data_IF_526342108643
#
_entry.id   IF_526342108643
#
_cell.length_a   1.000
_cell.length_b   1.000
_cell.length_c   1.000
_cell.angle_alpha   90.00
_cell.angle_beta   90.00
_cell.angle_gamma   90.00
#
_symmetry.space_group_name_H-M   'P 1'
#
loop_
_entity.id
_entity.type
_entity.pdbx_description
1 polymer ?
#
# COMPACT_ATOMS: atom_id res chain seq x y z
N UNK A 1 -9.61 4.10 -1.69
CA UNK A 1 -9.31 5.94 -1.76
C UNK A 1 -8.12 6.56 -1.71
N UNK A 2 -7.91 7.12 -2.67
CA UNK A 2 -6.40 7.97 -2.88
C UNK A 2 -6.12 8.43 -1.09
N UNK A 3 -5.10 7.91 -1.27
CA UNK A 3 -3.92 8.31 0.62
C UNK A 3 -3.79 9.76 1.14
N UNK A 4 -4.13 10.34 0.21
CA UNK A 4 -4.39 11.50 0.05
C UNK A 4 -5.45 12.77 0.44
N UNK A 5 -6.35 11.52 0.38
CA UNK A 5 -7.52 11.80 0.53
C UNK A 5 -8.50 11.46 1.83
N UNK A 6 -7.41 10.70 2.71
CA UNK A 6 -7.56 10.08 3.84
C UNK A 6 -7.00 10.90 5.37
N UNK A 7 -6.35 12.15 4.69
CA UNK A 7 -5.44 12.89 5.78
C UNK A 7 -6.34 13.60 6.35
N UNK A 8 -6.87 13.19 7.16
CA UNK A 8 -7.88 13.91 8.28
C UNK A 8 -7.65 14.06 9.82
N UNK A 9 -6.04 14.00 9.98
CA UNK A 9 -4.93 14.58 11.25
C UNK A 9 -3.33 13.94 11.10
N UNK A 10 -2.62 14.66 11.93
CA UNK A 10 -1.26 14.88 12.26
C UNK A 10 -0.85 12.93 12.01
N UNK A 11 -1.54 12.26 12.64
CA UNK A 11 -1.34 10.63 12.80
C UNK A 11 -1.68 9.87 11.81
N UNK A 12 -2.61 10.20 11.06
CA UNK A 12 -2.81 9.79 9.74
C UNK A 12 -2.05 10.05 8.88
N UNK A 13 -1.52 11.42 8.54
CA UNK A 13 -0.66 12.25 7.67
C UNK A 13 0.90 11.01 7.76
N UNK A 14 1.14 10.94 9.49
CA UNK A 14 2.22 10.79 9.72
C UNK A 14 2.45 9.03 9.02
N UNK A 15 1.06 8.37 9.21
CA UNK A 15 1.47 6.70 8.96
C UNK A 15 1.24 6.70 7.58
N UNK A 16 0.84 7.90 6.31
CA UNK A 16 0.71 7.86 5.36
C UNK A 16 1.80 7.69 5.14
N UNK A 17 2.74 8.55 5.18
CA UNK A 17 3.97 9.28 5.26
C UNK A 17 5.34 8.09 5.05
N UNK A 18 4.94 7.89 6.37
CA UNK A 18 5.08 5.89 6.85
C UNK A 18 5.13 5.33 6.10
N UNK A 19 4.00 4.91 5.26
CA UNK A 19 4.35 3.85 4.28
C UNK A 19 4.88 3.95 3.77
N UNK A 20 4.96 5.25 2.68
CA UNK A 20 5.94 5.47 1.45
C UNK A 20 6.86 5.33 1.49
N UNK A 21 7.54 6.21 2.50
CA UNK A 21 9.30 5.70 3.20
C UNK A 21 9.36 3.98 3.86
N UNK A 22 8.44 3.29 4.21
CA UNK A 22 8.74 1.66 3.87
C UNK A 22 8.76 1.28 2.90
N UNK A 23 7.85 1.57 2.06
CA UNK A 23 7.95 0.69 0.28
C UNK A 23 9.22 1.23 -0.18
N UNK A 24 10.13 2.34 -0.16
CA UNK A 24 11.12 2.98 -0.56
C UNK A 24 12.32 2.28 -0.09
N UNK A 25 11.93 2.44 1.24
CA UNK A 25 13.46 1.27 1.57
C UNK A 25 13.68 -0.04 1.36
N UNK A 26 12.91 -0.86 0.94
CA UNK A 26 13.08 -2.03 -0.24
C UNK A 26 12.70 -1.62 -2.02
N UNK A 27 11.96 -0.68 -2.07
CA UNK A 27 12.25 -0.17 -3.82
C UNK A 27 12.76 1.38 -3.87
N UNK A 28 13.87 1.85 -3.30
CA UNK A 28 14.27 2.97 -3.62
C UNK A 28 14.15 3.83 -5.08
N UNK A 29 14.11 3.29 -5.97
CA UNK A 29 14.12 4.14 -7.45
C UNK A 29 12.13 4.42 -7.41
N UNK A 30 11.37 3.48 -6.68
CA UNK A 30 10.00 3.94 -6.71
C UNK A 30 9.51 5.40 -6.28
N UNK A 31 9.00 6.13 -7.49
CA UNK A 31 8.55 7.16 -7.09
C UNK A 31 7.15 6.93 -6.44
N UNK A 32 6.12 7.89 -5.29
CA UNK A 32 4.83 7.34 -5.22
C UNK A 32 4.32 8.49 -5.65
N UNK A 33 2.60 8.17 -5.41
CA UNK A 33 1.81 8.84 -5.98
C UNK A 33 0.93 8.40 -4.96
N UNK A 34 0.28 9.52 -4.28
CA UNK A 34 -0.84 9.55 -2.98
C UNK A 34 -2.29 9.37 -3.37
N UNK A 35 -2.67 9.78 -5.02
CA UNK A 35 -3.55 10.02 -5.66
C UNK A 35 -4.15 9.05 -6.57
N UNK A 36 -3.72 8.10 -6.59
CA UNK A 36 -3.58 7.56 -7.72
C UNK A 36 -4.73 6.78 -9.04
N UNK A 37 -6.20 7.08 -8.30
CA UNK A 37 -7.69 7.52 -8.85
C UNK A 37 -7.72 9.25 -8.95
N UNK A 38 -8.73 9.25 -10.22
CA UNK A 38 -9.18 10.25 -10.58
C UNK A 38 -10.28 10.45 -9.67
N UNK A 39 -11.18 11.95 -9.31
CA UNK A 39 -11.85 12.58 -8.80
C UNK A 39 -13.77 10.97 -8.58
N UNK A 40 -13.93 10.17 -9.92
CA UNK A 40 -14.55 9.55 -10.47
C UNK A 40 -15.12 8.43 -10.10
N UNK A 41 -13.96 7.95 -8.73
CA UNK A 41 -14.59 6.78 -8.06
C UNK A 41 -14.53 6.81 -7.14
N UNK A 42 -15.77 7.03 -6.24
CA UNK A 42 -15.74 8.15 -4.83
C UNK A 42 -16.63 6.57 -4.00
N UNK A 43 -17.60 5.89 -5.01
CA UNK A 43 -18.48 5.42 -3.90
C UNK A 43 -18.21 3.79 -3.75
N UNK A 44 -17.14 3.27 -4.49
CA UNK A 44 -16.74 1.86 -3.95
C UNK A 44 -15.44 1.67 -2.68
N UNK A 45 -14.68 2.81 -2.40
CA UNK A 45 -13.36 2.68 -1.97
C UNK A 45 -13.54 3.53 -0.82
N UNK A 46 -14.15 3.37 0.18
CA UNK A 46 -14.52 3.80 1.50
C UNK A 46 -13.42 3.71 2.48
N UNK A 47 -13.76 2.30 2.25
CA UNK A 47 -12.25 1.57 3.05
C UNK A 47 -11.29 1.17 2.91
N UNK A 48 -10.43 1.72 1.99
CA UNK A 48 -8.95 1.59 1.65
C UNK A 48 -8.15 2.98 1.28
N UNK A 49 -6.97 2.87 1.73
CA UNK A 49 -5.59 3.80 1.76
C UNK A 49 -4.58 3.69 0.36
N UNK A 50 -5.27 3.66 -0.31
CA UNK A 50 -4.28 3.95 -1.89
C UNK A 50 -3.73 4.37 -2.29
N UNK A 51 -2.38 3.89 -2.43
CA UNK A 51 -1.18 4.27 -2.88
C UNK A 51 -0.61 3.50 -4.75
N UNK A 52 -0.20 4.72 -5.60
CA UNK A 52 0.73 4.12 -6.53
C UNK A 52 2.05 4.41 -6.82
N UNK A 53 2.81 2.89 -6.97
CA UNK A 53 4.84 3.36 -6.54
C UNK A 53 5.18 3.30 -8.39
N UNK A 54 5.69 3.90 -8.76
CA UNK A 54 6.08 3.84 -10.40
C UNK A 54 8.04 3.85 -9.92
N UNK A 55 7.86 2.48 -10.98
CA UNK A 55 9.33 2.29 -11.15
C UNK A 55 9.94 3.35 -12.63
N UNK A 56 11.19 3.18 -12.54
CA UNK A 56 11.54 4.02 -13.81
C UNK A 56 11.53 3.05 -15.26
N UNK A 57 10.44 3.34 -15.62
CA UNK A 57 10.40 1.97 -16.53
C UNK A 57 9.89 0.53 -16.44
N UNK A 58 9.89 -0.16 -17.40
CA UNK A 58 9.52 -1.56 -16.72
C UNK A 58 10.69 -2.34 -15.96
N UNK A 59 10.48 -2.68 -14.45
CA UNK A 59 11.29 -3.70 -13.63
C UNK A 59 11.35 -5.53 -14.11
N UNK A 60 11.97 -6.00 -14.43
CA UNK A 60 12.22 -7.15 -15.03
C UNK A 60 12.27 -8.23 -13.64
N UNK A 61 12.89 -7.10 -12.59
CA UNK A 61 13.19 -8.36 -11.36
C UNK A 61 11.88 -8.66 -10.90
N UNK A 62 10.87 -7.64 -10.92
CA UNK A 62 9.36 -7.02 -10.14
C UNK A 62 8.39 -7.58 -11.08
N UNK A 63 8.78 -7.62 -12.86
CA UNK A 63 7.85 -8.03 -13.25
C UNK A 63 6.30 -6.79 -13.93
N UNK A 64 6.85 -5.57 -13.55
CA UNK A 64 5.69 -4.45 -13.59
C UNK A 64 6.27 -3.35 -13.83
N UNK A 65 5.57 -2.49 -14.32
CA UNK A 65 5.85 -0.74 -14.00
C UNK A 65 5.35 0.32 -12.88
N UNK A 66 4.37 0.11 -12.37
CA UNK A 66 3.64 0.34 -11.35
C UNK A 66 3.19 -0.95 -10.51
N UNK A 67 3.16 -0.29 -8.88
CA UNK A 67 2.44 -0.98 -7.94
C UNK A 67 1.36 0.04 -7.61
N UNK A 68 0.71 -1.07 -7.55
CA UNK A 68 -1.18 -0.19 -6.77
C UNK A 68 -1.01 -1.06 -5.57
N UNK A 69 -0.61 -0.56 -4.80
CA UNK A 69 -1.01 -0.72 -2.95
C UNK A 69 -2.18 -0.06 -2.62
N UNK A 70 -3.23 -1.23 -2.18
CA UNK A 70 -4.45 -0.37 -1.12
C UNK A 70 -3.85 -1.49 -0.14
N UNK A 71 -4.34 -0.48 1.44
CA UNK A 71 -4.27 -1.04 2.83
C UNK A 71 -6.03 -0.95 2.79
N UNK A 72 -6.46 -1.99 3.51
CA UNK A 72 -7.97 -2.40 3.55
C UNK A 72 -7.89 -2.40 5.17
N UNK A 73 -8.87 -1.00 5.59
CA UNK A 73 -9.21 -0.33 6.40
C UNK A 73 -10.24 -0.25 7.66
N UNK A 74 -10.36 -0.80 8.56
CA UNK A 74 -11.61 -0.44 9.53
C UNK A 74 -11.54 1.41 10.07
N UNK A 75 -12.18 2.08 9.51
CA UNK A 75 -12.24 3.32 9.91
C UNK A 75 -12.18 3.59 10.96
N UNK A 76 -12.12 4.56 11.98
CA UNK A 76 -12.41 4.83 13.24
C UNK A 76 -13.63 6.55 12.22
N UNK A 77 -14.49 6.50 13.41
CA UNK A 77 -15.69 7.40 13.47
C UNK A 77 -14.43 8.45 14.23
N UNK A 78 -13.94 8.52 15.20
CA UNK A 78 -13.46 9.48 16.42
C UNK A 78 -11.75 10.22 15.59
N UNK A 79 -11.66 9.67 14.70
CA UNK A 79 -10.64 10.61 13.53
C UNK A 79 -9.05 9.78 14.29
N UNK A 80 -9.13 8.61 14.78
CA UNK A 80 -8.01 8.17 15.15
C UNK A 80 -7.38 7.63 13.88
N UNK A 81 -5.95 6.81 13.93
CA UNK A 81 -5.44 6.22 12.65
C UNK A 81 -6.06 4.92 13.02
N UNK A 82 -6.63 4.26 11.26
CA UNK A 82 -7.31 3.51 11.20
C UNK A 82 -6.63 2.02 11.28
N UNK A 83 -7.18 0.74 11.58
CA UNK A 83 -7.00 -0.13 11.80
C UNK A 83 -6.62 -1.10 10.40
N UNK A 84 -5.25 -1.48 10.29
CA UNK A 84 -4.97 -2.15 8.94
C UNK A 84 -5.50 -3.70 9.04
N UNK A 85 -6.92 -4.17 8.26
CA UNK A 85 -7.24 -4.95 8.05
C UNK A 85 -6.67 -6.45 7.06
N UNK A 86 -5.95 -5.39 5.98
CA UNK A 86 -5.64 -6.49 4.93
C UNK A 86 -5.18 -5.76 3.84
N UNK A 87 -3.68 -5.81 3.33
CA UNK A 87 -3.49 -5.40 1.96
C UNK A 87 -3.88 -5.83 0.78
N UNK A 88 -3.78 -4.95 -0.14
CA UNK A 88 -4.06 -5.60 -1.55
C UNK A 88 -2.79 -5.18 -2.45
N UNK A 89 -1.64 -5.72 -2.68
CA UNK A 89 -0.89 -5.32 -4.26
C UNK A 89 -1.11 -5.96 -5.44
N UNK A 90 -1.07 -4.66 -6.40
CA UNK A 90 -0.76 -5.62 -7.56
C UNK A 90 0.41 -4.67 -8.26
N UNK A 91 0.38 -5.82 -9.45
CA UNK A 91 1.63 -5.35 -10.37
C UNK A 91 1.28 -5.11 -11.10
N UNK A 92 1.68 -3.60 -11.98
CA UNK A 92 0.82 -2.98 -13.56
C UNK A 92 1.73 -2.82 -14.41
N UNK A 93 1.44 -3.82 -15.53
CA UNK A 93 1.82 -3.02 -16.80
C UNK A 93 0.65 -2.41 -17.42
N UNK A 94 0.48 -1.02 -17.13
CA UNK A 94 -0.93 -0.38 -17.42
C UNK A 94 -1.14 -0.46 -18.67
N UNK A 95 -2.52 -1.31 -19.03
CA UNK A 95 -3.72 -1.33 -18.68
C UNK A 95 -3.78 -2.95 -17.81
N UNK A 96 -2.80 -3.23 -18.05
CA UNK A 96 -2.73 -4.66 -17.20
C UNK A 96 -2.08 -5.50 -16.27
N UNK A 97 -2.91 -6.35 -15.57
CA UNK A 97 -2.09 -6.58 -13.91
C UNK A 97 -1.19 -7.67 -14.19
N UNK A 98 -0.40 -8.06 -13.63
CA UNK A 98 0.64 -8.69 -14.54
C UNK A 98 0.14 -10.11 -13.07
N UNK A 99 0.58 -9.55 -11.59
CA UNK A 99 0.47 -10.39 -10.64
C UNK A 99 -0.12 -9.29 -9.73
N UNK A 100 -0.36 -10.39 -8.85
CA UNK A 100 -1.62 -9.55 -7.68
C UNK A 100 -0.69 -10.68 -6.22
N UNK A 101 -1.18 -9.78 -4.90
CA UNK A 101 -1.68 -10.59 -3.62
C UNK A 101 -2.19 -9.91 -2.66
N UNK A 102 -2.96 -11.09 -1.76
CA UNK A 102 -3.46 -10.37 -0.88
C UNK A 102 -3.18 -10.96 0.35
N UNK A 103 -3.59 -9.97 1.74
CA UNK A 103 -3.02 -10.89 2.83
C UNK A 103 -3.79 -10.87 3.58
N UNK A 104 -5.32 -10.81 3.22
CA UNK A 104 -6.49 -11.71 3.85
C UNK A 104 -6.52 -13.06 3.17
N UNK A 105 -6.71 -14.26 4.76
CA UNK A 105 -6.30 -15.52 3.87
C UNK A 105 -4.55 -16.04 4.01
N UNK A 106 -4.92 -16.75 2.70
CA UNK A 106 -3.45 -17.09 1.95
C UNK A 106 -2.28 -16.33 1.34
N UNK A 107 -1.23 -16.11 2.40
CA UNK A 107 -0.39 -15.15 1.41
C UNK A 107 0.47 -15.44 0.43
N UNK A 108 -0.85 -15.60 -1.02
CA UNK A 108 -0.07 -16.13 -1.95
C UNK A 108 -0.27 -15.32 -3.01
N UNK A 109 1.37 -14.92 -4.19
CA UNK A 109 1.28 -13.95 -5.20
C UNK A 109 0.70 -14.66 -6.50
N UNK A 110 -0.42 -14.39 -7.09
CA UNK A 110 -0.83 -15.25 -8.47
C UNK A 110 -0.34 -14.11 -9.40
N UNK A 111 -0.66 -14.53 -10.77
CA UNK A 111 -0.46 -13.66 -11.84
C UNK A 111 0.17 -14.55 -12.95
N UNK A 112 0.17 -13.73 -14.42
CA UNK A 112 0.96 -14.46 -15.45
C UNK A 112 2.63 -14.36 -15.54
N UNK A 113 2.88 -13.25 -14.88
CA UNK A 113 4.47 -13.06 -14.48
C UNK A 113 4.79 -12.49 -13.53
N UNK A 114 5.47 -13.11 -12.49
CA UNK A 114 5.59 -13.11 -11.22
C UNK A 114 7.10 -12.68 -10.82
N UNK A 115 7.38 -11.77 -10.34
CA UNK A 115 8.36 -10.94 -9.52
C UNK A 115 9.59 -12.36 -9.09
N UNK A 116 10.23 -12.21 -9.20
CA UNK A 116 11.70 -13.13 -9.02
C UNK A 116 11.20 -12.87 -7.23
N UNK A 117 12.13 -14.68 -7.12
CA UNK A 117 11.89 -14.57 -5.40
C UNK A 117 12.84 -13.55 -4.15
N UNK A 118 13.53 -13.19 -4.50
CA UNK A 118 13.91 -11.83 -4.03
C UNK A 118 13.12 -10.81 -3.93
N UNK A 119 12.55 -10.12 -4.88
CA UNK A 119 11.22 -9.27 -5.14
C UNK A 119 10.02 -9.85 -4.24
N UNK A 120 9.66 -10.87 -4.58
CA UNK A 120 8.40 -11.36 -3.96
C UNK A 120 9.01 -11.48 -2.60
N UNK A 121 10.05 -11.76 -1.70
CA UNK A 121 10.31 -11.78 -0.62
C UNK A 121 10.30 -10.49 0.35
N UNK A 122 10.77 -9.35 -0.08
CA UNK A 122 10.57 -8.34 -0.55
C UNK A 122 9.11 -7.69 0.05
N UNK A 123 8.16 -8.10 -1.02
CA UNK A 123 7.40 -7.26 -1.20
C UNK A 123 6.61 -7.87 0.57
N UNK A 124 7.04 -9.32 0.43
CA UNK A 124 5.71 -9.38 1.80
C UNK A 124 6.46 -9.15 3.00
N UNK A 125 7.88 -8.82 2.92
CA UNK A 125 8.30 -7.94 3.76
C UNK A 125 7.67 -6.71 4.49
N UNK A 126 7.38 -5.61 3.27
CA UNK A 126 6.76 -4.61 3.34
C UNK A 126 5.31 -4.89 3.49
N UNK A 127 4.66 -5.65 3.29
CA UNK A 127 3.51 -6.37 4.33
C UNK A 127 3.42 -6.56 5.66
N UNK A 128 4.55 -7.30 5.85
CA UNK A 128 4.59 -7.48 7.09
C UNK A 128 4.97 -6.05 8.43
N UNK A 129 5.87 -5.36 7.63
CA UNK A 129 6.24 -4.41 8.20
C UNK A 129 5.24 -3.07 8.73
N UNK A 130 4.49 -3.15 7.27
CA UNK A 130 2.91 -2.77 7.52
C UNK A 130 1.65 -2.85 8.26
N UNK A 131 1.48 -4.24 8.38
CA UNK A 131 0.97 -4.13 9.65
C UNK A 131 1.30 -4.07 11.41
N UNK A 132 2.62 -3.79 11.37
CA UNK A 132 3.67 -3.32 12.62
C UNK A 132 3.22 -1.84 12.76
N UNK A 133 3.50 -1.37 11.60
CA UNK A 133 3.60 0.54 11.35
C UNK A 133 1.53 0.99 11.71
N UNK A 134 1.03 -0.09 11.33
CA UNK A 134 -0.56 0.03 11.87
C UNK A 134 -0.89 -0.31 13.05
N UNK A 135 -0.16 -1.63 13.70
CA UNK A 135 -0.77 -2.19 15.22
C UNK A 135 -0.23 -1.08 16.15
N UNK A 136 0.72 0.33 16.12
CA UNK A 136 1.73 0.94 16.63
C UNK A 136 0.79 1.92 16.88
N UNK A 137 -0.30 2.07 17.81
CA UNK A 137 -0.94 2.83 18.46
C UNK A 137 0.21 4.00 18.85
N UNK A 138 0.22 5.47 18.62
CA UNK A 138 1.04 6.14 18.91
C UNK A 138 0.43 6.16 20.35
N UNK A 139 1.52 5.75 21.66
CA UNK A 139 1.07 6.40 22.94
C UNK A 139 1.07 7.75 23.15
N UNK A 140 0.20 8.53 22.78
CA UNK A 140 -0.17 9.79 23.25
C UNK A 140 0.07 9.88 24.82
N UNK A 141 1.36 9.81 25.53
CA UNK A 141 1.28 10.72 26.87
C UNK A 141 -0.37 10.92 27.70
N UNK A 142 -0.10 9.71 28.70
CA UNK A 142 -1.10 10.53 29.90
C UNK A 142 0.42 10.12 30.49
N UNK A 143 0.40 11.63 31.21
CA UNK A 143 0.89 11.68 32.44
C UNK A 143 0.93 13.60 32.32
#
# INVERSE_FOLDING_TARGET
MNASSNVSNVEIANKIASTAALFRKYFPDASVNFSPWDNSNNEYMQDTIDFAFHFPGWSPLIECRAILLQLRVENDKNGRVPKLLGIIMRGMIVPSERWRVATIGDWEMTGTHLPQKEQKDNLFLVCKELYKLFSTTSAGNKN
#
